data_IF_742171606764
#
_entry.id   IF_742171606764
#
_cell.length_a   1.000
_cell.length_b   1.000
_cell.length_c   1.000
_cell.angle_alpha   90.00
_cell.angle_beta   90.00
_cell.angle_gamma   90.00
#
_symmetry.space_group_name_H-M   'P 1'
#
loop_
_entity.id
_entity.type
_entity.pdbx_description
1 polymer ?
#
# COMPACT_ATOMS: atom_id res chain seq x y z
N UNK A 1 -14.13 32.94 16.55
CA UNK A 1 -13.05 32.91 15.50
C UNK A 1 -11.38 33.00 16.05
N UNK A 2 -10.90 31.74 15.15
CA UNK A 2 -9.29 31.91 15.70
C UNK A 2 -8.65 30.82 14.42
N UNK A 3 -8.35 31.78 13.57
CA UNK A 3 -7.44 31.07 12.37
C UNK A 3 -6.28 30.60 12.94
N UNK A 4 -6.02 29.39 13.01
CA UNK A 4 -4.92 28.76 13.65
C UNK A 4 -4.14 28.91 12.17
N UNK A 5 -3.73 29.72 11.71
CA UNK A 5 -2.18 29.88 10.91
C UNK A 5 -1.28 29.07 11.76
N UNK A 6 -0.62 28.23 11.91
CA UNK A 6 0.74 27.66 12.42
C UNK A 6 1.88 27.78 11.51
N UNK A 7 2.30 28.78 11.76
CA UNK A 7 3.77 28.76 10.82
C UNK A 7 4.75 27.34 11.19
N UNK A 8 5.16 27.04 10.22
CA UNK A 8 6.74 26.10 10.00
C UNK A 8 7.20 26.14 11.03
N UNK A 9 7.04 24.80 11.60
CA UNK A 9 7.77 24.58 13.06
C UNK A 9 7.74 22.96 12.99
N UNK A 10 9.03 22.52 12.50
CA UNK A 10 9.45 21.25 12.73
C UNK A 10 9.09 19.65 13.05
N UNK A 11 7.90 19.64 11.87
CA UNK A 11 7.27 18.55 11.93
C UNK A 11 7.86 16.92 12.66
N UNK A 12 7.61 16.61 13.59
CA UNK A 12 7.45 15.77 14.97
C UNK A 12 7.39 14.72 13.87
N UNK A 13 8.56 13.95 13.43
CA UNK A 13 8.23 12.58 12.41
C UNK A 13 8.16 11.54 13.36
N UNK A 14 6.15 11.81 13.35
CA UNK A 14 5.40 10.25 13.51
C UNK A 14 5.99 9.54 12.74
N UNK A 15 6.61 8.02 13.52
CA UNK A 15 7.17 7.11 12.30
C UNK A 15 6.13 6.50 11.22
N UNK A 16 4.90 6.69 12.45
CA UNK A 16 3.71 6.27 11.71
C UNK A 16 2.98 7.21 9.75
N UNK A 17 3.43 8.25 10.31
CA UNK A 17 3.14 9.35 9.29
C UNK A 17 4.39 9.29 8.09
N UNK A 18 5.45 8.27 8.21
CA UNK A 18 5.95 8.23 7.43
C UNK A 18 5.71 7.26 6.61
N UNK A 19 4.80 6.50 6.42
CA UNK A 19 3.99 5.56 5.35
C UNK A 19 3.25 6.27 4.57
N UNK A 20 2.51 6.83 4.81
CA UNK A 20 1.13 7.79 4.62
C UNK A 20 1.68 8.73 3.57
N UNK A 21 2.50 9.31 4.08
CA UNK A 21 3.32 10.65 3.79
C UNK A 21 3.74 10.36 2.48
N UNK A 22 4.27 8.98 2.56
CA UNK A 22 5.56 8.49 1.63
C UNK A 22 4.63 8.36 0.04
N UNK A 23 3.32 7.34 0.86
CA UNK A 23 2.06 6.75 -0.40
C UNK A 23 1.38 7.95 -0.86
N UNK A 24 1.43 9.22 -0.44
CA UNK A 24 0.88 10.66 -0.66
C UNK A 24 1.79 11.37 -1.69
N UNK A 25 2.60 11.33 -1.51
CA UNK A 25 4.43 11.93 -2.56
C UNK A 25 3.90 11.13 -3.60
N UNK A 26 4.33 9.89 -3.55
CA UNK A 26 4.36 8.79 -4.66
C UNK A 26 3.10 8.95 -5.13
N UNK A 27 2.17 8.79 -4.99
CA UNK A 27 0.83 8.64 -5.28
C UNK A 27 0.62 10.18 -6.23
N UNK A 28 0.95 11.73 -5.62
CA UNK A 28 0.95 13.06 -6.40
C UNK A 28 2.09 12.62 -7.48
N UNK A 29 3.13 12.37 -6.98
CA UNK A 29 4.65 12.36 -8.39
C UNK A 29 3.68 11.27 -9.26
N UNK A 30 3.13 10.26 -9.53
CA UNK A 30 2.89 9.62 -10.53
C UNK A 30 1.23 10.02 -11.38
N UNK A 31 0.64 10.81 -10.43
CA UNK A 31 -0.83 11.43 -10.48
C UNK A 31 -1.78 10.48 -10.15
N UNK A 32 -1.48 9.56 -9.08
CA UNK A 32 -3.21 9.14 -8.13
C UNK A 32 -3.05 10.36 -7.48
N UNK A 33 -5.02 9.91 -6.91
CA UNK A 33 -4.69 10.53 -5.85
C UNK A 33 -5.34 9.54 -4.21
N UNK A 34 -4.26 10.26 -3.69
CA UNK A 34 -4.29 9.33 -2.31
C UNK A 34 -5.51 9.48 -1.72
N UNK A 35 -5.93 7.92 -1.56
CA UNK A 35 -7.55 7.56 -1.04
C UNK A 35 -7.21 6.52 -0.64
N UNK A 36 -6.79 6.30 0.61
CA UNK A 36 -6.51 4.69 1.66
C UNK A 36 -8.02 3.84 2.07
N UNK A 37 -8.36 2.72 0.73
CA UNK A 37 -9.25 2.04 1.56
C UNK A 37 -9.67 1.47 2.65
N UNK A 38 -10.65 1.44 3.41
CA UNK A 38 -10.70 0.83 4.37
C UNK A 38 -10.97 -0.74 4.53
N UNK A 39 -11.44 -1.59 3.11
CA UNK A 39 -11.23 -2.83 3.45
C UNK A 39 -10.15 -3.46 2.39
N UNK A 40 -9.41 -2.57 1.54
CA UNK A 40 -8.27 -3.45 1.22
C UNK A 40 -6.80 -2.50 1.72
N UNK A 41 -5.98 -2.88 2.24
CA UNK A 41 -4.63 -2.16 2.85
C UNK A 41 -3.94 -1.66 1.87
N UNK A 42 -3.82 -2.43 0.12
CA UNK A 42 -3.10 -2.29 -1.22
C UNK A 42 -3.52 -0.90 -1.42
N UNK A 43 -4.95 -0.75 -1.78
CA UNK A 43 -5.52 0.20 -2.24
C UNK A 43 -5.25 1.93 -1.75
N UNK A 44 -4.36 1.95 -1.78
CA UNK A 44 -3.52 3.36 -1.01
C UNK A 44 -3.87 4.71 -1.72
N UNK A 45 -4.10 4.24 -2.55
CA UNK A 45 -4.44 5.63 -3.77
C UNK A 45 -5.06 4.83 -5.30
N UNK A 46 -5.73 5.84 -5.74
CA UNK A 46 -6.40 5.71 -6.61
C UNK A 46 -6.26 6.37 -7.88
N UNK A 47 -5.91 6.04 -9.38
CA UNK A 47 -5.80 6.63 -10.40
C UNK A 47 -7.05 6.57 -11.25
N UNK A 48 -6.72 6.71 -12.94
CA UNK A 48 -8.08 7.17 -13.55
C UNK A 48 -8.38 5.77 -14.48
N UNK A 49 -7.86 4.45 -14.71
CA UNK A 49 -7.66 3.18 -15.31
C UNK A 49 -8.06 1.98 -14.72
N UNK A 50 -8.81 1.80 -13.51
CA UNK A 50 -8.89 1.11 -12.66
C UNK A 50 -7.61 0.57 -11.61
N UNK A 51 -6.51 1.78 -11.65
CA UNK A 51 -5.22 1.68 -11.42
C UNK A 51 -5.01 2.34 -10.27
N UNK A 52 -4.79 1.12 -9.17
CA UNK A 52 -4.22 1.58 -7.46
C UNK A 52 -2.96 1.51 -7.32
N UNK A 53 -2.81 2.27 -6.68
CA UNK A 53 -1.31 2.05 -5.79
C UNK A 53 -1.05 1.99 -4.37
N UNK A 54 -0.05 0.95 -4.36
CA UNK A 54 0.70 0.53 -2.76
C UNK A 54 1.84 1.21 -2.58
N UNK A 55 1.71 1.73 -1.65
CA UNK A 55 3.34 1.55 -1.31
C UNK A 55 4.01 1.18 -0.09
N UNK A 56 5.04 0.42 -0.05
CA UNK A 56 5.64 -0.12 1.14
C UNK A 56 6.93 -0.22 1.01
N UNK A 57 7.64 0.24 2.38
CA UNK A 57 8.78 0.35 2.70
C UNK A 57 9.65 -1.02 3.10
N UNK A 58 8.93 -1.99 3.24
CA UNK A 58 9.34 -3.20 3.07
C UNK A 58 9.76 -3.75 1.77
N UNK A 59 10.15 -4.84 1.72
CA UNK A 59 11.02 -5.73 0.90
C UNK A 59 9.63 -7.15 0.35
N UNK A 60 9.09 -6.54 -0.96
CA UNK A 60 8.64 -7.53 -1.13
C UNK A 60 8.86 -8.74 -1.70
N UNK A 61 8.28 -9.83 -1.46
CA UNK A 61 8.00 -11.40 -1.66
C UNK A 61 7.20 -11.59 -2.50
N UNK A 62 7.81 -13.11 -3.55
CA UNK A 62 6.63 -13.40 -3.90
C UNK A 62 5.45 -13.39 -3.15
N UNK A 63 5.84 -13.97 -2.23
CA UNK A 63 4.28 -14.61 -1.78
C UNK A 63 3.47 -13.70 -1.22
N UNK A 64 3.98 -12.68 -1.09
CA UNK A 64 3.07 -11.26 -0.73
C UNK A 64 2.93 -10.47 -1.52
N UNK A 65 3.09 -10.83 -2.58
CA UNK A 65 2.54 -10.26 -4.01
C UNK A 65 1.42 -11.15 -4.52
N UNK A 66 1.56 -12.47 -4.35
CA UNK A 66 0.42 -13.64 -4.57
C UNK A 66 -0.53 -13.38 -3.63
N UNK A 67 -0.27 -13.12 -2.73
CA UNK A 67 -1.60 -12.52 -1.63
C UNK A 67 -2.40 -11.62 -2.39
N UNK A 68 -1.62 -10.37 -2.29
CA UNK A 68 -2.27 -9.35 -2.90
C UNK A 68 -3.55 -9.61 -4.16
N UNK A 69 -2.61 -10.23 -5.42
CA UNK A 69 -3.31 -10.59 -6.20
C UNK A 69 -4.26 -11.50 -6.22
N UNK A 70 -4.48 -12.38 -5.22
CA UNK A 70 -5.81 -13.21 -4.54
C UNK A 70 -6.62 -12.39 -4.15
N UNK A 71 -6.49 -10.88 -4.19
CA UNK A 71 -7.24 -10.24 -3.49
C UNK A 71 -7.68 -9.21 -4.83
N UNK A 72 -7.32 -9.35 -5.65
CA UNK A 72 -7.71 -8.45 -6.86
C UNK A 72 -8.79 -8.61 -7.81
N UNK A 73 -9.18 -7.70 -8.30
CA UNK A 73 -10.37 -8.13 -9.04
C UNK A 73 -10.12 -8.39 -10.24
N UNK A 74 -10.47 -9.47 -11.30
CA UNK A 74 -10.30 -9.54 -12.88
C UNK A 74 -10.41 -8.49 -13.79
N UNK A 75 -9.06 -7.97 -14.14
CA UNK A 75 -9.03 -6.29 -14.78
C UNK A 75 -9.01 -5.41 -14.42
N UNK A 76 -8.08 -5.35 -13.11
CA UNK A 76 -7.68 -4.06 -12.39
C UNK A 76 -6.17 -3.96 -12.14
N UNK A 77 -5.40 -2.90 -12.69
CA UNK A 77 -4.04 -2.61 -12.27
C UNK A 77 -3.60 -2.07 -11.13
N UNK A 78 -2.51 -2.82 -10.50
CA UNK A 78 -1.66 -1.90 -9.21
C UNK A 78 -0.61 -2.19 -9.53
N UNK A 79 -0.44 -0.53 -9.28
CA UNK A 79 1.37 -0.17 -8.75
C UNK A 79 1.33 -0.27 -7.43
N UNK A 80 2.85 -1.04 -7.21
CA UNK A 80 3.56 -1.24 -5.99
C UNK A 80 4.65 -0.49 -6.11
N UNK A 81 5.05 0.85 -5.38
CA UNK A 81 6.31 1.08 -5.22
C UNK A 81 6.66 0.65 -3.61
N UNK A 82 7.83 -0.50 -3.96
CA UNK A 82 8.50 -0.51 -2.78
C UNK A 82 10.08 -0.61 -2.52
N UNK A 83 10.35 0.02 -1.10
CA UNK A 83 11.94 -0.06 -1.11
C UNK A 83 12.75 -1.08 -2.18
N UNK A 84 12.62 -2.23 -1.92
CA UNK A 84 13.03 -3.63 -2.63
C UNK A 84 12.51 -4.39 -2.64
N UNK A 85 12.40 -5.33 -3.92
CA UNK A 85 11.53 -6.25 -3.97
C UNK A 85 12.51 -7.47 -4.63
N UNK A 86 11.61 -8.59 -4.60
CA UNK A 86 12.90 -9.78 -5.61
C UNK A 86 12.88 -9.93 -6.92
N UNK A 87 13.94 -10.67 -7.12
CA UNK A 87 14.14 -10.42 -8.94
C UNK A 87 13.03 -10.84 -9.46
N UNK A 88 12.41 -10.04 -10.45
CA UNK A 88 11.46 -11.06 -11.76
C UNK A 88 10.02 -10.86 -11.14
N UNK A 89 10.00 -10.14 -9.52
CA UNK A 89 8.75 -9.51 -9.41
C UNK A 89 7.58 -8.51 -10.19
N UNK A 90 8.60 -8.00 -10.90
CA UNK A 90 7.73 -6.58 -11.80
C UNK A 90 7.65 -7.33 -13.08
N UNK A 91 7.95 -8.52 -13.44
CA UNK A 91 7.41 -9.19 -14.42
C UNK A 91 6.34 -10.67 -14.32
N UNK A 92 6.16 -10.65 -12.89
CA UNK A 92 5.24 -11.90 -12.45
C UNK A 92 3.85 -11.88 -13.00
N UNK A 93 2.94 -10.58 -12.85
CA UNK A 93 2.26 -10.64 -13.35
C UNK A 93 1.70 -9.34 -14.70
N UNK A 94 1.33 -9.64 -15.28
CA UNK A 94 0.74 -8.25 -16.50
C UNK A 94 0.58 -6.65 -15.97
N UNK A 95 -0.51 -7.29 -14.87
CA UNK A 95 -1.68 -6.59 -14.11
C UNK A 95 -0.82 -5.90 -13.07
N UNK A 96 0.32 -5.91 -12.86
CA UNK A 96 0.88 -5.55 -11.20
C UNK A 96 2.15 -4.97 -12.21
N UNK A 97 2.55 -3.74 -11.81
CA UNK A 97 3.58 -3.07 -11.70
C UNK A 97 3.94 -2.67 -10.53
N UNK A 98 5.74 -3.70 -10.51
CA UNK A 98 6.20 -3.04 -9.62
C UNK A 98 7.60 -2.29 -9.46
N UNK A 99 7.43 -0.90 -8.65
CA UNK A 99 8.38 0.00 -8.69
C UNK A 99 9.27 0.15 -7.77
N UNK A 100 10.80 1.04 -7.68
CA UNK A 100 11.46 1.25 -6.68
C UNK A 100 11.16 2.64 -6.28
N UNK A 101 11.07 2.46 -4.97
CA UNK A 101 10.59 4.12 -4.67
C UNK A 101 12.35 4.31 -4.73
N UNK A 102 12.39 6.33 -5.45
CA UNK A 102 12.99 7.12 -5.86
C UNK A 102 14.14 7.21 -4.15
N UNK A 103 15.03 7.02 -4.41
CA UNK A 103 15.95 7.39 -3.06
C UNK A 103 16.12 8.67 -2.51
N UNK A 104 15.97 9.52 -3.92
CA UNK A 104 15.88 11.40 -3.07
C UNK A 104 14.43 11.23 -2.37
N UNK A 105 13.32 10.46 -2.31
CA UNK A 105 11.92 10.30 -1.49
C UNK A 105 11.95 9.88 -0.76
N UNK A 106 12.92 8.82 -0.43
CA UNK A 106 13.29 8.26 0.55
C UNK A 106 14.17 8.85 1.55
N UNK A 107 15.12 9.68 1.21
CA UNK A 107 15.67 10.28 2.09
C UNK A 107 15.50 11.58 2.59
N UNK A 108 14.50 12.14 1.78
CA UNK A 108 13.10 13.37 2.49
C UNK A 108 12.93 13.13 3.52
N UNK A 109 12.06 11.34 3.38
CA UNK A 109 11.63 10.94 4.63
C UNK A 109 12.53 10.13 5.26
N UNK A 110 12.81 10.66 6.73
CA UNK A 110 13.49 9.94 7.75
C UNK A 110 12.52 8.29 8.10
N UNK A 111 12.85 7.99 7.52
CA UNK A 111 12.45 6.21 7.81
C UNK A 111 13.53 5.66 8.80
N UNK A 112 13.41 6.31 9.83
CA UNK A 112 13.99 5.46 11.34
C UNK A 112 12.99 4.03 11.44
N UNK A 113 13.91 2.84 11.31
CA UNK A 113 13.59 1.66 11.87
C UNK A 113 12.43 1.16 11.36
N UNK A 114 12.74 -0.14 10.61
CA UNK A 114 11.62 -1.61 10.68
C UNK A 114 11.13 -1.78 12.01
N UNK A 115 9.79 -1.81 11.97
CA UNK A 115 9.07 -3.14 13.01
C UNK A 115 7.38 -3.31 12.75
N UNK A 116 7.31 -3.39 11.48
CA UNK A 116 5.98 -4.02 11.42
C UNK A 116 5.57 -5.27 10.61
N UNK A 117 5.77 -5.89 11.76
CA UNK A 117 5.26 -7.17 11.50
C UNK A 117 3.61 -6.96 11.10
N UNK A 118 3.51 -6.90 9.87
CA UNK A 118 1.67 -6.87 9.56
C UNK A 118 1.41 -8.34 9.50
N UNK A 119 1.23 -8.71 11.17
CA UNK A 119 0.14 -9.97 11.22
C UNK A 119 -0.80 -9.78 10.06
N UNK A 120 -0.90 -10.39 9.08
CA UNK A 120 -2.04 -10.04 7.66
C UNK A 120 -3.24 -11.27 9.04
N UNK A 121 -4.06 -11.05 9.30
CA UNK A 121 -5.38 -12.00 9.90
C UNK A 121 -5.88 -12.23 8.29
N UNK A 122 -5.66 -13.31 8.34
CA UNK A 122 -6.37 -13.67 7.20
C UNK A 122 -7.73 -13.55 7.16
N UNK A 123 -8.90 -13.02 6.65
CA UNK A 123 -10.22 -13.07 6.79
C UNK A 123 -10.59 -14.78 6.21
N UNK A 124 -10.59 -15.26 7.90
CA UNK A 124 -11.09 -16.33 8.09
C UNK A 124 -12.30 -17.03 6.46
N UNK A 125 -11.58 -17.63 5.85
CA UNK A 125 -12.84 -17.97 4.38
C UNK A 125 -14.29 -18.19 4.77
N UNK A 126 -14.62 -17.31 3.65
CA UNK A 126 -16.16 -17.92 3.59
C UNK A 126 -15.93 -18.91 3.71
N UNK A 127 -16.75 -19.65 4.48
CA UNK A 127 -17.47 -21.14 4.28
C UNK A 127 -18.78 -20.80 4.89
N UNK A 128 -19.60 -20.48 3.19
CA UNK A 128 -20.81 -20.39 2.53
C UNK A 128 -21.76 -21.74 2.90
N UNK A 129 -21.90 -22.68 3.58
CA UNK A 129 -22.56 -24.30 3.70
C UNK A 129 -23.40 -23.90 4.56
N UNK A 130 -24.86 -23.86 4.30
CA UNK A 130 -26.17 -24.33 4.85
C UNK A 130 -26.18 -25.73 4.77
N UNK A 131 -26.88 -26.58 6.13
CA UNK A 131 -27.01 -27.30 6.31
C UNK A 131 -27.91 -27.01 7.70
N UNK A 132 -29.64 -27.74 8.04
CA UNK A 132 -30.30 -27.81 9.20
C UNK A 132 -29.46 -29.33 9.69
N UNK A 133 -30.27 -29.64 10.88
CA UNK A 133 -30.87 -30.74 11.61
C UNK A 133 -30.56 -30.99 13.01
N UNK A 134 -31.61 -30.62 14.36
CA UNK A 134 -32.64 -31.35 14.72
C UNK A 134 -31.77 -31.83 15.59
N UNK A 135 -32.09 -31.62 17.06
CA UNK A 135 -32.85 -32.79 18.12
C UNK A 135 -33.07 -32.00 19.52
#
# INVERSE_FOLDING_TARGET
MLIKEVAFGEAIINPDYSADALAAAIALHEGFTYQPSADFFWKQALGNENSDLFTTTRHLTADYLDAIKSGMEEGECLVIACRSYDKGLDKAYTNIAVKKIPQMLLDRCEFGKDDYSLNIAHPSAYEDEEVEDDE
#
